data_IF_716430232858
#
_entry.id   IF_716430232858
#
_cell.length_a   1.000
_cell.length_b   1.000
_cell.length_c   1.000
_cell.angle_alpha   90.00
_cell.angle_beta   90.00
_cell.angle_gamma   90.00
#
_symmetry.space_group_name_H-M   'P 1'
#
loop_
_entity.id
_entity.type
_entity.pdbx_description
1 polymer ?
#
# COMPACT_ATOMS: atom_id res chain seq x y z
N UNK A 1 28.58 -1.96 19.34
CA UNK A 1 28.37 -1.07 18.18
C UNK A 1 27.07 -1.50 17.39
N UNK A 2 25.93 -0.65 18.21
CA UNK A 2 24.76 -1.28 17.92
C UNK A 2 23.71 -0.56 16.62
N UNK A 3 23.66 -1.00 15.38
CA UNK A 3 22.92 -0.79 14.43
C UNK A 3 21.73 -0.13 14.95
N UNK A 4 21.02 1.38 14.66
CA UNK A 4 19.81 1.52 14.58
C UNK A 4 18.95 1.06 13.29
N UNK A 5 18.44 -0.21 13.86
CA UNK A 5 17.14 -0.79 13.03
C UNK A 5 15.99 0.03 12.94
N UNK A 6 15.66 1.07 12.40
CA UNK A 6 14.38 1.98 12.35
C UNK A 6 13.67 1.27 11.67
N UNK A 7 13.17 0.27 12.55
CA UNK A 7 11.84 -0.70 11.98
C UNK A 7 10.33 0.18 12.58
N UNK A 8 10.20 0.89 11.32
CA UNK A 8 9.05 1.51 11.57
C UNK A 8 8.29 0.49 10.75
N UNK A 9 7.82 -0.14 11.35
CA UNK A 9 6.42 -1.49 10.63
C UNK A 9 5.64 -2.00 12.03
N UNK A 10 4.84 -1.04 12.96
CA UNK A 10 3.68 -1.64 13.37
C UNK A 10 4.16 -1.62 14.49
N UNK A 11 2.73 -1.31 15.17
CA UNK A 11 3.13 -1.92 16.95
C UNK A 11 2.80 -3.37 16.95
N UNK A 12 3.88 -4.21 17.32
CA UNK A 12 3.69 -5.34 18.16
C UNK A 12 2.46 -6.12 18.35
N UNK A 13 1.84 -7.24 17.70
CA UNK A 13 0.30 -7.49 17.77
C UNK A 13 -1.06 -6.66 17.67
N UNK A 14 -0.07 -5.38 16.48
CA UNK A 14 -1.33 -4.66 15.98
C UNK A 14 -1.53 -4.75 14.40
N UNK A 15 -2.44 -5.99 14.30
CA UNK A 15 -2.82 -5.84 12.55
C UNK A 15 -3.75 -4.45 12.18
N UNK A 16 -3.09 -3.69 11.10
CA UNK A 16 -3.80 -2.72 10.55
C UNK A 16 -4.74 -3.07 9.60
N UNK A 17 -5.94 -3.21 10.21
CA UNK A 17 -6.75 -3.54 9.43
C UNK A 17 -6.86 -2.54 7.80
N UNK A 18 -6.89 -3.76 7.09
CA UNK A 18 -6.91 -3.16 5.46
C UNK A 18 -8.30 -2.08 5.34
N UNK A 19 -8.27 -0.57 4.81
CA UNK A 19 -9.03 0.16 4.73
C UNK A 19 -10.30 -0.17 3.38
N UNK A 20 -9.56 -1.71 2.65
CA UNK A 20 -9.92 -2.25 1.72
C UNK A 20 -9.90 -4.12 1.48
N UNK A 21 -11.14 -4.25 2.36
CA UNK A 21 -11.16 -5.46 3.02
C UNK A 21 -11.35 -6.59 1.97
N UNK A 22 -11.50 -6.24 0.71
CA UNK A 22 -11.00 -7.39 -0.50
C UNK A 22 -9.32 -7.13 -0.90
N UNK A 23 -9.11 -8.10 -1.04
CA UNK A 23 -7.81 -8.19 -1.77
C UNK A 23 -7.13 -8.24 -3.44
N UNK A 24 -8.52 -8.49 -4.26
CA UNK A 24 -8.90 -8.30 -5.77
C UNK A 24 -8.53 -6.33 -6.04
N UNK A 25 -9.59 -6.07 -4.92
CA UNK A 25 -9.08 -4.26 -5.12
C UNK A 25 -8.32 -3.49 -4.97
N UNK A 26 -7.32 -4.09 -3.64
CA UNK A 26 -6.12 -3.98 -3.20
C UNK A 26 -5.18 -4.37 -4.68
N UNK A 27 -5.34 -5.07 -5.16
CA UNK A 27 -4.30 -5.69 -6.42
C UNK A 27 -4.55 -4.99 -7.78
N UNK A 28 -6.18 -4.46 -7.82
CA UNK A 28 -6.45 -3.32 -9.19
C UNK A 28 -5.50 -1.99 -8.58
N UNK A 29 -6.08 -1.63 -7.21
CA UNK A 29 -5.64 0.03 -7.26
C UNK A 29 -3.97 -0.18 -7.35
N UNK A 30 -3.27 -0.74 -7.17
CA UNK A 30 -1.61 -1.27 -7.34
C UNK A 30 -1.04 -1.13 -8.30
N UNK A 31 -2.22 -1.99 -9.43
CA UNK A 31 -2.00 -2.00 -10.64
C UNK A 31 -1.76 -0.98 -11.67
N UNK A 32 -3.19 -0.59 -11.30
CA UNK A 32 -3.61 0.95 -12.30
C UNK A 32 -2.55 2.20 -11.64
N UNK A 33 -2.06 2.12 -10.09
CA UNK A 33 -0.93 2.61 -9.76
C UNK A 33 0.46 2.42 -10.43
N UNK A 34 0.97 0.96 -10.95
CA UNK A 34 1.55 0.99 -11.95
C UNK A 34 1.87 1.35 -13.46
N UNK A 35 0.70 1.43 -13.64
CA UNK A 35 0.23 1.60 -15.11
C UNK A 35 0.15 3.38 -15.35
N UNK A 36 0.68 4.16 -14.06
CA UNK A 36 0.99 5.15 -14.47
C UNK A 36 -0.62 6.38 -13.80
N UNK A 37 -1.40 6.13 -13.44
CA UNK A 37 -2.50 6.09 -13.08
C UNK A 37 -2.05 7.40 -11.70
N UNK A 38 -2.50 8.03 -11.78
CA UNK A 38 -2.56 9.35 -10.61
C UNK A 38 -2.50 8.82 -9.22
N UNK A 39 -1.76 8.47 -8.36
CA UNK A 39 -1.91 8.55 -6.76
C UNK A 39 -3.26 9.02 -6.10
N UNK A 40 -3.43 10.30 -6.63
CA UNK A 40 -4.19 10.83 -5.85
C UNK A 40 -5.77 10.85 -6.26
N UNK A 41 -5.90 10.95 -8.01
CA UNK A 41 -7.37 10.25 -8.47
C UNK A 41 -7.40 8.75 -8.00
N UNK A 42 -6.64 7.84 -7.47
CA UNK A 42 -7.23 6.62 -6.96
C UNK A 42 -7.30 6.48 -5.56
N UNK A 43 -6.74 7.75 -4.75
CA UNK A 43 -7.22 8.13 -3.44
C UNK A 43 -8.26 8.69 -2.58
N UNK A 44 -8.51 9.02 -3.88
CA UNK A 44 -10.49 9.86 -3.72
C UNK A 44 -11.33 9.21 -4.70
N UNK A 45 -10.92 8.33 -5.31
CA UNK A 45 -11.67 6.76 -6.06
C UNK A 45 -12.02 6.22 -5.04
N UNK A 46 -10.62 5.74 -4.33
CA UNK A 46 -11.53 4.33 -3.38
C UNK A 46 -11.14 5.06 -2.06
N UNK A 47 -11.38 6.48 -1.38
CA UNK A 47 -11.63 6.77 -0.15
C UNK A 47 -10.82 6.29 0.14
N UNK A 48 -9.50 6.25 -0.08
CA UNK A 48 -8.34 5.81 0.96
C UNK A 48 -7.08 6.82 0.73
N UNK A 49 -5.81 6.87 1.43
CA UNK A 49 -5.19 7.53 1.85
C UNK A 49 -4.30 7.85 0.30
N UNK A 50 -3.14 8.52 -0.04
CA UNK A 50 -1.89 8.12 -1.04
C UNK A 50 -1.55 7.57 -0.57
N UNK A 51 -0.67 7.42 0.33
CA UNK A 51 0.11 6.45 1.31
C UNK A 51 -0.55 5.11 1.34
N UNK A 52 -1.46 4.63 1.47
CA UNK A 52 -2.40 3.46 0.98
C UNK A 52 -1.99 3.04 -0.05
N UNK A 53 -2.43 3.82 -1.34
CA UNK A 53 -2.49 3.51 -2.35
C UNK A 53 -0.73 2.81 -3.04
N UNK A 54 0.61 4.34 -2.60
CA UNK A 54 1.64 4.04 -2.54
C UNK A 54 1.71 2.42 -1.95
N UNK A 55 1.40 2.20 -1.20
CA UNK A 55 1.86 0.98 -0.51
C UNK A 55 1.19 -0.28 -1.45
N UNK A 56 0.04 -0.14 -1.99
CA UNK A 56 -0.23 -1.33 -2.78
C UNK A 56 0.20 -1.09 -4.12
N UNK A 57 0.65 -0.37 -4.63
CA UNK A 57 1.63 -0.10 -5.70
C UNK A 57 3.04 -0.98 -5.36
N UNK A 58 3.37 -0.26 -4.46
CA UNK A 58 5.11 -1.22 -4.26
C UNK A 58 4.62 -2.53 -3.55
N UNK A 59 3.60 -3.21 -3.26
CA UNK A 59 2.95 -4.79 -2.96
C UNK A 59 2.74 -4.89 -4.16
N UNK A 60 2.74 -4.63 -5.39
CA UNK A 60 2.12 -5.20 -6.81
C UNK A 60 3.66 -4.90 -7.27
N UNK A 61 4.46 -4.25 -7.17
CA UNK A 61 5.55 -3.77 -8.08
C UNK A 61 6.31 -5.09 -7.53
N UNK A 62 6.27 -5.99 -6.66
CA UNK A 62 6.81 -6.63 -5.69
C UNK A 62 6.57 -7.95 -5.93
N UNK A 63 5.22 -8.50 -6.77
CA UNK A 63 4.70 -9.38 -7.04
C UNK A 63 5.12 -9.96 -9.04
N UNK A 64 5.74 -8.76 -9.37
CA UNK A 64 6.09 -8.65 -10.84
C UNK A 64 7.81 -9.06 -10.68
N UNK A 65 8.17 -9.82 -9.96
CA UNK A 65 9.86 -9.97 -10.01
C UNK A 65 10.07 -11.63 -9.89
#
# INVERSE_FOLDING_TARGET
MNANMQLSRGVPGRSFEHRISNPAVRAQIGRRALEGERVEALAAEFQVSASTVRRYRDAAAGEVR
#
